data_IF_428793154756
#
_entry.id   IF_428793154756
#
_cell.length_a   1.000
_cell.length_b   1.000
_cell.length_c   1.000
_cell.angle_alpha   90.00
_cell.angle_beta   90.00
_cell.angle_gamma   90.00
#
_symmetry.space_group_name_H-M   'P 1'
#
loop_
_entity.id
_entity.type
_entity.pdbx_description
1 polymer ?
#
# COMPACT_ATOMS: atom_id res chain seq x y z
N UNK A 1 -13.29 12.13 20.49
CA UNK A 1 -13.79 12.91 18.93
C UNK A 1 -12.99 11.89 18.70
N UNK A 2 -14.12 10.62 18.06
CA UNK A 2 -13.67 9.29 17.42
C UNK A 2 -13.91 9.66 15.83
N UNK A 3 -13.05 10.72 15.19
CA UNK A 3 -13.09 11.25 13.72
C UNK A 3 -13.54 9.45 12.70
N UNK A 4 -14.04 10.40 11.94
CA UNK A 4 -15.48 9.43 11.24
C UNK A 4 -14.48 8.71 9.76
N UNK A 5 -14.47 7.44 10.10
CA UNK A 5 -14.93 6.23 9.03
C UNK A 5 -13.79 6.57 7.60
N UNK A 6 -13.09 7.05 7.48
CA UNK A 6 -11.89 7.60 6.70
C UNK A 6 -11.81 6.02 5.29
N UNK A 7 -12.99 6.40 4.11
CA UNK A 7 -12.71 5.90 3.62
C UNK A 7 -11.74 4.93 2.96
N UNK A 8 -11.12 3.45 3.13
CA UNK A 8 -9.72 3.07 2.78
C UNK A 8 -9.44 3.31 1.53
N UNK A 9 -8.39 4.23 1.57
CA UNK A 9 -7.57 4.58 0.32
C UNK A 9 -6.67 3.39 -0.44
N UNK A 10 -7.24 2.93 -1.71
CA UNK A 10 -6.50 2.03 -2.22
C UNK A 10 -5.48 2.61 -3.37
N UNK A 11 -4.56 2.02 -3.39
CA UNK A 11 -3.10 2.63 -4.19
C UNK A 11 -2.81 1.59 -5.55
N UNK A 12 -2.37 2.10 -6.99
CA UNK A 12 -2.35 0.97 -7.38
C UNK A 12 -0.69 1.11 -7.43
N UNK A 13 0.07 0.12 -8.15
CA UNK A 13 1.41 -0.44 -8.44
C UNK A 13 2.28 0.97 -9.20
N UNK A 14 1.19 1.26 -10.10
CA UNK A 14 1.50 2.39 -11.43
C UNK A 14 1.75 3.94 -10.50
N UNK A 15 1.04 4.40 -9.42
CA UNK A 15 1.02 5.54 -8.35
C UNK A 15 2.21 5.43 -7.78
N UNK A 16 3.07 4.24 -7.04
CA UNK A 16 4.08 4.20 -6.25
C UNK A 16 4.98 5.16 -6.21
N UNK A 17 5.67 5.65 -7.47
CA UNK A 17 6.18 7.01 -7.64
C UNK A 17 5.60 8.09 -7.10
N UNK A 18 4.22 8.33 -7.46
CA UNK A 18 3.91 9.40 -6.70
C UNK A 18 3.73 9.94 -5.39
N UNK A 19 2.81 8.78 -5.02
CA UNK A 19 2.78 8.44 -3.47
C UNK A 19 3.72 8.26 -2.71
N UNK A 20 5.07 7.56 -2.73
CA UNK A 20 6.01 7.30 -1.93
C UNK A 20 7.31 7.74 -2.36
N UNK A 21 7.44 7.94 -3.74
CA UNK A 21 8.77 8.71 -4.30
C UNK A 21 9.66 7.31 -4.31
N UNK A 22 9.19 6.18 -4.91
CA UNK A 22 9.79 4.85 -5.13
C UNK A 22 9.17 4.31 -6.35
N UNK A 23 10.37 3.11 -6.58
CA UNK A 23 10.22 2.62 -8.33
C UNK A 23 9.05 1.70 -8.12
N UNK A 24 8.62 1.35 -8.98
CA UNK A 24 7.25 0.44 -9.15
C UNK A 24 8.26 -1.29 -8.34
N UNK A 25 9.24 -1.63 -8.96
CA UNK A 25 10.18 -2.56 -8.68
C UNK A 25 10.23 -2.87 -7.05
N UNK A 26 10.86 -1.51 -6.72
CA UNK A 26 10.66 -1.62 -5.08
C UNK A 26 9.04 -1.63 -4.30
N UNK A 27 8.31 -1.54 -5.35
CA UNK A 27 7.00 -1.07 -4.32
C UNK A 27 7.00 -2.62 -4.43
N UNK A 28 6.66 -3.33 -5.55
CA UNK A 28 6.69 -4.77 -5.70
C UNK A 28 7.51 -6.11 -4.99
N UNK A 29 8.66 -5.28 -4.61
CA UNK A 29 9.31 -6.05 -3.59
C UNK A 29 8.43 -5.75 -2.04
N UNK A 30 8.85 -4.60 -1.27
CA UNK A 30 7.60 -4.39 -0.57
C UNK A 30 6.50 -5.47 -0.32
N UNK A 31 5.58 -5.31 -1.10
CA UNK A 31 4.51 -6.35 -1.22
C UNK A 31 4.91 -7.20 -1.07
N UNK A 32 5.98 -8.07 -1.62
CA UNK A 32 6.12 -9.66 -1.42
C UNK A 32 6.82 -9.73 -0.11
N UNK A 33 7.28 -8.82 0.57
CA UNK A 33 8.02 -9.10 1.45
C UNK A 33 7.04 -8.88 3.10
N UNK A 34 6.13 -7.78 2.62
CA UNK A 34 5.13 -7.89 3.26
C UNK A 34 3.51 -9.06 3.23
N UNK A 35 3.42 -9.34 2.54
CA UNK A 35 3.09 -10.66 2.00
C UNK A 35 1.58 -10.83 3.11
N UNK A 36 1.11 -10.92 4.06
CA UNK A 36 -0.38 -10.84 4.14
C UNK A 36 -0.76 -9.90 5.51
N UNK A 37 0.78 -9.43 5.82
CA UNK A 37 -0.10 -7.67 6.50
C UNK A 37 -0.48 -7.03 5.61
N UNK A 38 -0.68 -7.04 4.29
CA UNK A 38 -1.18 -6.04 3.84
C UNK A 38 -2.59 -6.25 2.95
N UNK A 39 -3.39 -5.69 2.91
CA UNK A 39 -4.53 -5.89 2.15
C UNK A 39 -4.30 -5.59 0.96
N UNK A 40 -4.76 -6.48 -0.02
CA UNK A 40 -5.08 -6.44 -1.57
C UNK A 40 -6.27 -6.45 -2.38
N UNK A 41 -6.90 -5.90 -2.98
CA UNK A 41 -7.85 -6.36 -3.62
C UNK A 41 -7.53 -5.92 -5.18
N UNK A 42 -8.24 -7.58 -5.74
CA UNK A 42 -7.82 -7.80 -7.36
C UNK A 42 -9.27 -6.84 -7.99
N UNK A 43 -8.98 -5.71 -8.77
CA UNK A 43 -10.33 -5.40 -9.75
C UNK A 43 -9.14 -4.81 -11.30
N UNK A 44 -9.85 -6.37 -11.89
CA UNK A 44 -9.69 -6.77 -12.99
C UNK A 44 -8.02 -7.41 -13.34
N UNK A 45 -7.53 -6.33 -13.85
CA UNK A 45 -6.11 -6.51 -13.75
C UNK A 45 -5.43 -5.57 -13.41
N UNK A 46 -5.82 -5.11 -12.31
CA UNK A 46 -4.88 -4.10 -11.42
C UNK A 46 -5.05 -4.46 -10.09
N UNK A 47 -3.78 -4.91 -9.38
CA UNK A 47 -4.05 -4.73 -8.19
C UNK A 47 -4.39 -3.72 -6.95
N UNK A 48 -5.09 -3.37 -6.01
CA UNK A 48 -5.11 -2.41 -5.60
C UNK A 48 -4.14 -2.97 -3.76
N UNK A 49 -4.23 -1.83 -3.44
CA UNK A 49 -2.76 -2.40 -2.15
C UNK A 49 -3.97 -1.59 -1.39
N UNK A 50 -4.21 -1.98 0.38
CA UNK A 50 -4.40 -0.36 1.04
C UNK A 50 -3.35 0.27 1.08
N UNK A 51 -3.44 1.32 1.11
CA UNK A 51 -2.26 2.31 1.59
C UNK A 51 -2.18 2.61 3.20
N UNK A 52 -3.08 2.54 4.13
CA UNK A 52 -2.85 2.39 5.27
C UNK A 52 -1.55 1.59 6.18
N UNK A 53 -2.39 -0.02 5.46
CA UNK A 53 -1.78 -1.31 5.74
C UNK A 53 -0.24 -1.36 5.40
N UNK A 54 -0.19 -0.60 4.54
CA UNK A 54 1.55 -0.68 3.85
C UNK A 54 2.47 0.62 4.25
N UNK A 55 1.50 2.24 5.31
CA UNK A 55 2.60 2.54 5.65
C UNK A 55 2.38 2.11 7.21
N UNK A 56 1.42 1.26 7.41
CA UNK A 56 1.63 0.70 9.28
C UNK A 56 2.99 -0.17 9.02
N UNK A 57 2.92 -1.10 7.75
CA UNK A 57 4.06 -1.85 7.52
C UNK A 57 5.57 -0.97 6.89
N UNK A 58 5.37 0.07 6.70
CA UNK A 58 6.55 0.86 6.72
C UNK A 58 7.11 1.08 7.79
N UNK A 59 6.43 1.53 8.71
CA UNK A 59 6.29 2.55 9.94
C UNK A 59 7.20 1.29 11.25
N UNK A 60 6.26 -0.10 11.00
CA UNK A 60 7.18 -0.81 11.59
C UNK A 60 8.52 -1.53 11.60
N UNK A 61 8.82 -0.90 10.38
CA UNK A 61 10.16 -1.16 9.80
C UNK A 61 11.49 0.00 9.97
N UNK A 62 10.63 1.16 9.98
CA UNK A 62 11.32 2.12 10.15
C UNK A 62 12.13 2.57 9.15
N UNK A 63 11.01 2.37 7.64
CA UNK A 63 11.21 2.94 6.63
C UNK A 63 10.54 4.12 6.07
#
# INVERSE_FOLDING_TARGET
MTDRTQQPIYVRPKDAEKMFGVSRTTFHRWLKEAGPAITSRKCGNIRLIRREDLENWLEARGQ
#
